data_IF_337001398100
#
_entry.id   IF_337001398100
#
_cell.length_a   1.000
_cell.length_b   1.000
_cell.length_c   1.000
_cell.angle_alpha   90.00
_cell.angle_beta   90.00
_cell.angle_gamma   90.00
#
_symmetry.space_group_name_H-M   'P 1'
#
loop_
_entity.id
_entity.type
_entity.pdbx_description
1 polymer ?
#
# COMPACT_ATOMS: atom_id res chain seq x y z
N UNK A 1 -2.20 -7.63 13.16
CA UNK A 1 -3.24 -6.21 13.40
C UNK A 1 -3.79 -5.61 12.66
N UNK A 2 -4.48 -4.99 12.31
CA UNK A 2 -5.14 -4.49 11.75
C UNK A 2 -4.29 -3.32 10.72
N UNK A 3 -4.94 -3.26 9.33
CA UNK A 3 -4.30 -1.99 8.32
C UNK A 3 -4.66 -0.73 9.06
N UNK A 4 -4.21 0.57 8.55
CA UNK A 4 -4.25 1.48 9.25
C UNK A 4 -5.78 2.23 8.94
N UNK A 5 -6.31 2.78 10.15
CA UNK A 5 -7.48 3.05 9.43
C UNK A 5 -7.48 5.18 8.99
N UNK A 6 -8.85 5.17 8.08
CA UNK A 6 -9.24 6.03 7.29
C UNK A 6 -8.77 7.35 8.21
N UNK A 7 -9.11 7.32 9.90
CA UNK A 7 -9.32 8.08 10.28
C UNK A 7 -7.90 8.64 10.68
N UNK A 8 -6.93 7.83 10.95
CA UNK A 8 -5.65 7.73 11.18
C UNK A 8 -4.71 8.61 10.50
N UNK A 9 -5.20 8.54 8.51
CA UNK A 9 -4.73 9.28 7.39
C UNK A 9 -5.32 11.13 7.40
N UNK A 10 -6.77 10.80 7.64
CA UNK A 10 -7.68 11.81 7.82
C UNK A 10 -6.96 13.12 7.97
N UNK A 11 -6.67 13.52 8.85
CA UNK A 11 -5.93 15.18 9.38
C UNK A 11 -5.01 15.18 8.69
N UNK A 12 -4.06 14.25 8.69
CA UNK A 12 -2.62 14.80 7.67
C UNK A 12 -2.77 14.68 6.04
N UNK A 13 -3.88 13.74 5.40
CA UNK A 13 -4.60 14.16 3.77
C UNK A 13 -4.81 15.83 3.66
N UNK A 14 -5.49 16.29 4.98
CA UNK A 14 -6.18 17.17 4.92
C UNK A 14 -5.01 18.27 4.98
N UNK A 15 -4.19 18.05 5.84
CA UNK A 15 -3.72 18.73 6.29
C UNK A 15 -2.04 18.91 4.85
N UNK A 16 -2.15 18.31 3.89
CA UNK A 16 -1.56 17.79 2.57
C UNK A 16 -2.13 18.60 1.94
N UNK A 17 -3.41 18.65 2.10
CA UNK A 17 -4.52 19.37 0.82
C UNK A 17 -4.41 20.99 1.14
N UNK A 18 -4.55 21.20 2.23
CA UNK A 18 -4.11 22.68 2.59
C UNK A 18 -3.04 23.15 3.00
N UNK A 19 -2.33 22.79 2.69
CA UNK A 19 -0.42 22.44 2.46
C UNK A 19 0.14 22.99 1.06
N UNK A 20 -0.99 22.11 -0.36
CA UNK A 20 -0.87 22.20 -1.35
C UNK A 20 -1.78 23.79 -1.83
N UNK A 21 -2.36 24.53 -1.18
CA UNK A 21 -3.47 25.69 -1.74
C UNK A 21 -4.57 25.35 -1.66
N UNK A 22 -5.02 23.73 -1.50
CA UNK A 22 -6.02 23.22 -1.48
C UNK A 22 -7.53 23.62 -0.67
N UNK A 23 -7.58 24.37 -0.45
CA UNK A 23 -8.72 24.88 0.69
C UNK A 23 -10.14 25.37 0.52
N UNK A 24 -10.65 24.61 -0.49
CA UNK A 24 -11.85 24.59 -1.17
C UNK A 24 -13.07 23.72 -0.06
N UNK A 25 -14.34 24.58 -0.48
CA UNK A 25 -15.53 23.64 0.35
C UNK A 25 -15.80 22.18 0.05
N UNK A 26 -14.93 21.50 -0.89
CA UNK A 26 -14.57 20.30 -0.54
C UNK A 26 -13.62 19.63 -0.61
N UNK A 27 -12.68 20.01 0.47
CA UNK A 27 -10.90 19.64 0.20
C UNK A 27 -11.19 18.42 1.84
N UNK A 28 -12.00 18.87 2.64
CA UNK A 28 -12.32 18.23 4.15
C UNK A 28 -13.08 16.42 3.23
N UNK A 29 -13.88 16.86 2.36
CA UNK A 29 -14.72 15.31 1.69
C UNK A 29 -13.82 15.08 0.80
N UNK A 30 -12.98 15.64 0.50
CA UNK A 30 -11.32 14.79 -0.59
C UNK A 30 -10.72 14.25 0.15
N UNK A 31 -10.10 14.75 1.18
CA UNK A 31 -9.46 14.38 2.25
C UNK A 31 -9.90 12.87 2.70
N UNK A 32 -11.74 12.76 3.30
CA UNK A 32 -11.97 11.75 3.50
C UNK A 32 -11.80 10.54 2.61
N UNK A 33 -12.45 11.17 1.38
CA UNK A 33 -12.64 10.32 0.20
C UNK A 33 -10.94 9.51 -0.23
N UNK A 34 -10.06 10.33 -0.16
CA UNK A 34 -8.53 10.10 -0.34
C UNK A 34 -8.09 8.75 1.29
N UNK A 35 -8.24 9.52 2.60
CA UNK A 35 -7.79 8.08 3.47
C UNK A 35 -8.85 7.31 3.39
N UNK A 36 -10.05 7.46 3.06
CA UNK A 36 -10.90 6.10 3.30
C UNK A 36 -10.26 5.01 2.09
N UNK A 37 -10.17 5.77 0.92
CA UNK A 37 -9.79 4.74 -0.36
C UNK A 37 -8.24 4.23 0.01
N UNK A 38 -7.60 5.07 0.49
CA UNK A 38 -6.04 4.43 0.23
C UNK A 38 -6.42 2.99 2.03
N UNK A 39 -6.79 3.80 3.04
CA UNK A 39 -7.37 2.75 4.08
C UNK A 39 -7.68 1.21 3.73
N UNK A 40 -8.86 1.39 2.90
CA UNK A 40 -9.32 -0.10 2.55
C UNK A 40 -8.63 -0.64 1.52
N UNK A 41 -7.87 0.11 0.49
CA UNK A 41 -6.66 -0.37 -0.27
C UNK A 41 -5.71 -1.56 0.58
N UNK A 42 -5.25 -0.77 1.59
CA UNK A 42 -4.59 -1.50 2.18
C UNK A 42 -5.29 -2.40 3.25
N UNK A 43 -6.22 -2.22 3.58
CA UNK A 43 -6.69 -3.78 3.89
C UNK A 43 -7.16 -4.54 2.79
N UNK A 44 -7.14 -4.71 1.64
CA UNK A 44 -7.31 -5.32 0.47
C UNK A 44 -6.02 -6.07 0.46
N UNK A 45 -5.18 -4.78 0.24
CA UNK A 45 -3.81 -5.36 0.40
C UNK A 45 -3.26 -6.39 0.93
N UNK A 46 -3.39 -5.98 2.86
CA UNK A 46 -3.41 -7.28 3.75
C UNK A 46 -4.03 -8.55 3.63
N UNK A 47 -4.84 -8.59 3.51
CA UNK A 47 -6.04 -9.37 2.92
C UNK A 47 -5.66 -10.39 1.82
N UNK A 48 -5.06 -9.78 0.73
CA UNK A 48 -4.42 -10.29 -0.80
C UNK A 48 -2.59 -10.59 -0.63
N UNK A 49 -1.89 -9.99 0.26
CA UNK A 49 -0.47 -10.00 -0.58
C UNK A 49 -0.20 -11.37 0.62
N UNK A 50 0.74 -11.69 -0.42
CA UNK A 50 1.37 -13.09 -0.10
C UNK A 50 3.04 -13.02 -0.47
N UNK A 51 4.22 -13.14 0.47
CA UNK A 51 5.79 -13.14 0.38
C UNK A 51 5.56 -14.37 -0.14
N UNK A 52 6.73 -13.85 -1.46
CA UNK A 52 7.15 -15.13 -2.47
C UNK A 52 7.65 -16.32 -1.57
N UNK A 53 8.26 -17.38 -1.59
CA UNK A 53 8.94 -18.71 -1.23
C UNK A 53 10.52 -18.02 -2.06
N UNK A 54 11.03 -18.51 -1.30
CA UNK A 54 12.97 -18.09 -1.39
C UNK A 54 13.70 -17.25 -0.76
N UNK A 55 13.04 -16.91 0.20
CA UNK A 55 14.10 -16.15 1.55
C UNK A 55 14.75 -16.91 2.05
N UNK A 56 16.13 -16.66 1.91
CA UNK A 56 17.41 -16.87 1.92
C UNK A 56 17.28 -17.29 3.77
N UNK A 57 17.32 -18.82 3.94
CA UNK A 57 16.93 -19.69 5.48
C UNK A 57 18.37 -20.53 5.61
N UNK A 58 19.40 -19.93 5.99
CA UNK A 58 20.48 -20.83 6.51
C UNK A 58 19.60 -21.46 7.91
N UNK A 59 18.97 -22.44 7.77
CA UNK A 59 18.72 -23.74 8.42
C UNK A 59 19.24 -24.52 8.65
N UNK A 60 19.70 -25.49 9.71
CA UNK A 60 20.67 -26.87 10.03
C UNK A 60 19.41 -27.43 10.11
N UNK A 61 20.37 -28.35 8.86
CA UNK A 61 19.45 -29.83 8.45
C UNK A 61 18.98 -30.57 9.51
N UNK A 62 19.63 -30.78 10.53
CA UNK A 62 19.38 -31.58 11.33
C UNK A 62 17.97 -31.29 12.71
N UNK A 63 18.66 -30.38 13.15
CA UNK A 63 17.48 -29.73 14.09
C UNK A 63 16.87 -28.40 13.73
N UNK A 64 16.36 -28.08 12.16
CA UNK A 64 15.40 -27.09 11.71
C UNK A 64 15.57 -26.13 12.28
N UNK A 65 16.77 -25.40 13.05
CA UNK A 65 16.62 -24.05 13.45
C UNK A 65 17.87 -23.46 12.92
N UNK A 66 17.41 -21.92 12.34
CA UNK A 66 17.94 -20.74 11.83
C UNK A 66 17.39 -19.38 12.21
N UNK A 67 17.81 -18.72 11.39
CA UNK A 67 17.07 -17.39 10.87
C UNK A 67 17.08 -16.80 9.30
N UNK A 68 16.20 -16.64 8.92
CA UNK A 68 16.17 -15.99 7.32
C UNK A 68 17.42 -14.64 7.03
N UNK A 69 18.53 -15.12 6.43
CA UNK A 69 19.27 -14.56 5.97
C UNK A 69 19.45 -13.29 4.98
N UNK A 70 18.02 -13.39 4.11
CA UNK A 70 17.69 -12.42 2.98
C UNK A 70 16.44 -11.79 3.19
N UNK A 71 16.02 -10.71 2.27
CA UNK A 71 14.94 -10.17 2.03
C UNK A 71 14.07 -10.82 1.19
N UNK A 72 12.58 -10.71 2.07
CA UNK A 72 11.77 -11.61 1.39
C UNK A 72 10.92 -10.42 0.19
N UNK A 73 10.76 -10.82 -1.10
CA UNK A 73 9.80 -10.03 -1.68
C UNK A 73 8.22 -10.51 -1.75
N UNK A 74 7.22 -9.92 -1.67
CA UNK A 74 6.00 -9.62 -2.18
C UNK A 74 5.46 -9.97 -3.54
N UNK A 75 4.42 -11.15 -3.30
CA UNK A 75 4.22 -11.32 -5.01
C UNK A 75 3.71 -10.18 -5.55
N UNK A 76 3.74 -9.88 -6.74
CA UNK A 76 3.11 -8.85 -7.79
C UNK A 76 1.75 -9.03 -7.86
N UNK A 77 0.93 -8.14 -8.29
CA UNK A 77 -0.45 -8.23 -8.36
C UNK A 77 -1.04 -8.83 -9.46
N UNK A 78 -1.73 -9.96 -9.29
CA UNK A 78 -3.41 -9.74 -8.78
C UNK A 78 -2.93 -10.64 -7.60
N UNK A 79 -1.94 -11.46 -7.17
CA UNK A 79 -2.03 -11.89 -6.07
C UNK A 79 -1.03 -11.21 -4.72
N UNK A 80 -0.28 -10.02 -5.52
CA UNK A 80 0.50 -9.25 -4.54
C UNK A 80 -0.53 -8.37 -3.77
N UNK A 81 -2.09 -7.65 -4.29
CA UNK A 81 -2.94 -7.04 -3.98
C UNK A 81 -3.68 -6.56 -4.64
N UNK A 82 -4.77 -5.12 -4.56
CA UNK A 82 -5.75 -5.12 -5.56
C UNK A 82 -5.42 -4.46 -6.88
N UNK A 83 -6.52 -4.93 -8.03
CA UNK A 83 -6.39 -4.15 -8.77
C UNK A 83 -6.89 -2.99 -9.11
N UNK A 84 -6.60 -1.99 -10.54
CA UNK A 84 -6.92 -0.72 -10.25
C UNK A 84 -8.61 -0.54 -10.48
N UNK A 85 -9.09 -1.44 -11.34
CA UNK A 85 -10.29 -1.58 -11.86
C UNK A 85 -11.67 -1.97 -10.39
N UNK A 86 -10.78 -2.43 -9.29
CA UNK A 86 -11.57 -2.72 -8.35
C UNK A 86 -10.99 -1.60 -7.41
N UNK A 87 -10.21 -0.86 -7.56
CA UNK A 87 -10.21 0.34 -6.53
C UNK A 87 -11.16 1.67 -7.20
N UNK A 88 -10.92 1.27 -8.12
CA UNK A 88 -11.79 2.84 -9.17
C UNK A 88 -13.49 2.28 -8.40
N UNK A 89 -13.95 1.75 -8.01
CA UNK A 89 -15.31 1.58 -8.02
C UNK A 89 -15.85 2.06 -6.49
N UNK A 90 -14.38 1.62 -5.84
CA UNK A 90 -14.35 2.04 -4.41
C UNK A 90 -14.03 3.28 -4.21
N UNK A 91 -12.80 4.02 -5.00
CA UNK A 91 -12.76 5.23 -4.68
C UNK A 91 -13.88 6.31 -5.17
N UNK A 92 -14.57 5.90 -6.09
CA UNK A 92 -16.00 6.57 -6.85
C UNK A 92 -16.72 6.46 -5.69
N UNK A 93 -17.36 5.28 -5.35
CA UNK A 93 -18.48 5.34 -3.48
C UNK A 93 -17.61 6.34 -2.69
N UNK A 94 -16.54 6.11 -2.16
CA UNK A 94 -16.00 7.20 -1.55
C UNK A 94 -16.16 8.65 -2.03
N UNK A 95 -16.03 9.21 -2.73
CA UNK A 95 -16.37 10.07 -3.53
C UNK A 95 -18.03 10.61 -3.59
N UNK A 96 -18.63 9.77 -3.71
CA UNK A 96 -19.94 10.21 -3.81
C UNK A 96 -20.63 10.21 -2.48
N UNK A 97 -19.97 9.53 -1.64
CA UNK A 97 -20.40 9.66 -0.05
C UNK A 97 -20.08 10.55 0.19
N UNK A 98 -18.69 10.96 -0.10
CA UNK A 98 -18.73 12.72 0.42
C UNK A 98 -19.38 14.12 -0.45
N UNK A 99 -20.12 13.35 -1.12
CA UNK A 99 -21.22 14.85 -1.86
C UNK A 99 -20.45 14.78 -3.22
N UNK A 100 -19.16 14.24 -3.43
CA UNK A 100 -18.47 14.97 -4.64
C UNK A 100 -18.57 14.63 -6.10
N UNK A 101 -19.74 15.01 -6.52
CA UNK A 101 -20.33 14.90 -7.46
C UNK A 101 -20.70 15.75 -8.44
N UNK A 102 -19.70 15.27 -9.63
CA UNK A 102 -19.64 16.42 -11.12
C UNK A 102 -19.05 15.68 -11.96
N UNK A 103 -19.02 16.48 -13.56
CA UNK A 103 -18.58 16.00 -14.52
C UNK A 103 -17.22 15.79 -14.39
N UNK A 104 -15.88 15.86 -13.14
CA UNK A 104 -14.72 15.86 -12.65
C UNK A 104 -14.63 14.85 -12.01
N UNK A 105 -15.97 14.28 -11.32
CA UNK A 105 -15.63 13.10 -9.85
C UNK A 105 -14.96 12.12 -10.31
N UNK A 106 -15.59 11.36 -11.38
CA UNK A 106 -15.85 10.19 -12.20
C UNK A 106 -13.94 10.17 -12.83
N UNK A 107 -13.80 10.99 -13.42
CA UNK A 107 -12.31 10.92 -13.89
C UNK A 107 -10.87 11.77 -12.87
N UNK A 108 -11.49 12.11 -11.49
CA UNK A 108 -10.76 12.09 -10.39
C UNK A 108 -10.38 10.87 -10.03
N UNK A 109 -12.10 10.19 -9.68
CA UNK A 109 -11.82 8.74 -9.05
C UNK A 109 -11.13 7.53 -9.77
N UNK A 110 -10.89 8.01 -11.17
CA UNK A 110 -10.55 7.13 -11.77
C UNK A 110 -8.62 7.31 -11.73
N UNK A 111 -8.11 8.26 -11.78
CA UNK A 111 -6.99 9.08 -11.55
C UNK A 111 -6.48 8.26 -10.13
N UNK A 112 -7.01 9.08 -8.84
CA UNK A 112 -6.55 8.47 -7.63
C UNK A 112 -6.81 6.49 -7.48
N UNK A 113 -8.01 5.96 -8.05
CA UNK A 113 -7.48 5.11 -7.90
C UNK A 113 -6.50 3.89 -9.16
N UNK A 114 -6.01 4.85 -10.07
CA UNK A 114 -4.55 4.19 -10.92
C UNK A 114 -3.51 4.48 -9.78
N UNK A 115 -3.52 5.72 -9.34
CA UNK A 115 -2.43 5.68 -8.42
C UNK A 115 -2.14 4.93 -7.07
N UNK A 116 -3.52 4.63 -6.79
CA UNK A 116 -3.26 3.42 -5.53
C UNK A 116 -3.23 2.43 -5.74
N UNK A 117 -3.41 2.13 -7.25
CA UNK A 117 -2.86 0.75 -8.16
C UNK A 117 -1.52 0.51 -7.86
N UNK A 118 -0.94 1.73 -8.52
CA UNK A 118 0.56 1.75 -8.84
C UNK A 118 1.16 2.16 -7.46
N UNK A 119 0.94 2.36 -6.71
CA UNK A 119 1.46 2.60 -5.23
C UNK A 119 1.23 1.44 -4.66
N UNK A 120 0.19 0.31 -4.52
CA UNK A 120 0.28 -1.40 -4.61
C UNK A 120 1.46 -1.98 -5.06
N UNK A 121 1.78 -1.57 -6.71
CA UNK A 121 2.55 -2.34 -7.66
C UNK A 121 3.75 -2.04 -7.04
N UNK A 122 4.12 -0.55 -6.82
CA UNK A 122 5.45 -0.29 -6.19
C UNK A 122 5.94 -0.67 -4.77
N UNK A 123 5.06 -0.92 -3.96
CA UNK A 123 4.91 -1.30 -2.80
C UNK A 123 5.03 -3.24 -2.77
N UNK A 124 4.65 -3.49 -3.38
CA UNK A 124 4.78 -4.84 -3.65
C UNK A 124 6.39 -5.47 -4.52
N UNK A 125 6.70 -4.38 -5.49
CA UNK A 125 8.07 -4.65 -5.79
C UNK A 125 9.07 -3.71 -4.68
N UNK A 126 8.87 -3.69 -3.97
CA UNK A 126 9.56 -2.64 -3.39
C UNK A 126 10.11 -3.10 -2.07
N UNK A 127 9.44 -3.46 -1.35
CA UNK A 127 8.20 -3.89 0.35
C UNK A 127 9.66 -4.83 0.32
N UNK A 128 10.59 -4.97 1.15
CA UNK A 128 11.22 -5.91 1.57
C UNK A 128 11.11 -6.67 3.19
N UNK A 129 10.85 -7.84 3.30
CA UNK A 129 10.30 -8.61 4.21
C UNK A 129 12.13 -8.14 4.99
N UNK A 130 12.34 -7.63 6.38
CA UNK A 130 13.20 -7.59 6.77
C UNK A 130 13.81 -9.32 7.19
N UNK A 131 15.52 -9.20 7.13
CA UNK A 131 16.16 -10.78 7.41
C UNK A 131 15.85 -10.57 9.08
N UNK A 132 16.17 -11.71 9.35
CA UNK A 132 15.75 -12.50 10.94
C UNK A 132 14.53 -13.00 11.58
N UNK A 133 13.95 -13.46 10.76
CA UNK A 133 12.70 -13.98 11.04
C UNK A 133 13.32 -15.75 11.78
N UNK A 134 13.71 -15.92 12.80
CA UNK A 134 13.38 -16.85 13.46
C UNK A 134 13.18 -18.11 13.11
N UNK A 135 13.68 -19.07 12.97
CA UNK A 135 13.66 -20.68 12.43
C UNK A 135 13.46 -21.61 13.54
N UNK A 136 12.30 -22.37 13.62
CA UNK A 136 12.31 -23.54 14.55
C UNK A 136 11.67 -24.42 13.80
N UNK A 137 12.33 -25.77 13.75
CA UNK A 137 11.48 -27.23 13.68
C UNK A 137 11.26 -26.68 11.86
N UNK A 138 11.95 -26.26 11.32
CA UNK A 138 11.74 -25.49 9.74
C UNK A 138 10.43 -25.30 9.42
N UNK A 139 10.26 -24.22 10.63
CA UNK A 139 8.86 -23.24 9.61
C UNK A 139 9.57 -21.93 10.79
N UNK A 140 8.90 -20.76 10.05
CA UNK A 140 9.23 -19.48 10.52
C UNK A 140 8.90 -19.09 11.97
N UNK A 141 9.07 -18.79 12.89
CA UNK A 141 8.30 -19.03 14.34
C UNK A 141 8.29 -17.39 15.04
N UNK A 142 8.78 -16.42 13.98
CA UNK A 142 8.64 -15.16 14.63
C UNK A 142 7.84 -14.33 12.94
N UNK A 143 7.57 -13.30 13.65
CA UNK A 143 6.61 -12.30 12.97
C UNK A 143 7.67 -11.63 12.12
N UNK A 144 7.62 -11.25 10.52
CA UNK A 144 8.17 -10.53 9.85
C UNK A 144 7.92 -8.85 9.90
N UNK A 145 9.36 -8.15 9.32
CA UNK A 145 8.54 -6.79 9.43
C UNK A 145 8.93 -6.12 8.13
N UNK A 146 7.99 -5.43 8.03
CA UNK A 146 8.45 -4.82 6.28
C UNK A 146 9.68 -3.38 6.01
N UNK A 147 9.82 -3.50 5.64
CA UNK A 147 11.17 -2.36 5.21
C UNK A 147 9.56 -1.31 4.86
N UNK A 148 10.09 0.21 5.28
CA UNK A 148 9.31 1.25 4.58
C UNK A 148 9.87 1.58 3.85
N UNK A 149 8.86 1.63 2.36
CA UNK A 149 9.30 2.23 0.90
C UNK A 149 8.64 3.76 0.39
N UNK A 150 9.86 3.98 0.52
CA UNK A 150 9.14 5.95 -0.03
C UNK A 150 8.64 6.01 -1.35
N UNK A 151 7.40 5.81 -1.44
CA UNK A 151 6.29 6.08 -2.06
C UNK A 151 6.05 7.79 -3.25
N UNK A 152 5.93 8.22 -2.11
CA UNK A 152 5.38 9.67 -3.06
C UNK A 152 6.20 10.14 -3.84
N UNK A 153 8.00 10.25 -4.28
CA UNK A 153 8.56 10.50 -5.34
C UNK A 153 8.56 10.06 -6.71
N UNK A 154 7.40 9.05 -6.17
CA UNK A 154 7.69 7.69 -7.73
C UNK A 154 5.85 8.28 -8.25
N UNK A 155 5.05 8.37 -6.72
CA UNK A 155 3.83 8.48 -7.12
C UNK A 155 3.50 9.63 -7.33
N UNK A 156 3.63 10.91 -7.17
CA UNK A 156 3.58 12.15 -7.51
C UNK A 156 3.47 12.28 -9.24
N UNK A 157 4.27 12.52 -9.84
CA UNK A 157 4.30 11.99 -11.55
C UNK A 157 3.55 11.35 -12.07
N UNK A 158 3.21 9.91 -11.55
CA UNK A 158 2.30 8.82 -12.11
C UNK A 158 1.20 9.45 -11.91
N UNK A 159 0.84 9.90 -10.72
CA UNK A 159 -0.82 10.96 -9.98
C UNK A 159 -1.33 12.24 -11.42
N UNK A 160 -0.12 12.81 -11.39
CA UNK A 160 0.04 13.57 -12.20
C UNK A 160 -0.41 13.48 -13.89
N UNK A 161 0.25 12.73 -14.31
CA UNK A 161 0.02 12.13 -15.42
C UNK A 161 -1.13 11.41 -15.53
N UNK A 162 -2.01 10.55 -14.57
CA UNK A 162 -3.45 9.54 -14.57
C UNK A 162 -4.38 11.14 -14.46
N UNK A 163 -3.87 12.26 -13.85
CA UNK A 163 -5.03 13.21 -13.74
C UNK A 163 -5.11 13.92 -15.34
N UNK A 164 -4.16 14.19 -15.77
CA UNK A 164 -4.01 14.57 -16.86
C UNK A 164 -4.56 14.32 -18.24
N UNK A 165 -4.19 12.15 -18.13
CA UNK A 165 -5.16 11.28 -18.87
C UNK A 165 -6.49 11.58 -18.85
N UNK A 166 -6.87 11.52 -17.59
CA UNK A 166 -8.52 11.39 -17.01
C UNK A 166 -8.96 12.79 -17.05
N UNK A 167 -7.92 13.82 -17.84
CA UNK A 167 -9.08 15.17 -18.15
C UNK A 167 -8.83 16.27 -17.17
N UNK A 168 -8.21 15.54 -16.01
CA UNK A 168 -8.48 16.52 -14.60
C UNK A 168 -7.31 17.43 -15.07
N UNK A 169 -7.32 18.91 -15.72
CA UNK A 169 -6.56 19.73 -16.03
C UNK A 169 -6.76 21.23 -15.49
N UNK A 170 -6.10 21.54 -14.46
CA UNK A 170 -6.28 22.80 -14.12
C UNK A 170 -5.18 23.18 -13.22
N UNK A 171 -5.15 24.40 -12.76
CA UNK A 171 -3.77 25.36 -12.26
C UNK A 171 -3.39 24.56 -10.83
N UNK A 172 -4.52 23.84 -9.81
CA UNK A 172 -4.53 22.97 -8.72
C UNK A 172 -4.45 21.36 -9.10
N UNK A 173 -4.57 21.01 -10.25
CA UNK A 173 -4.33 19.58 -10.16
C UNK A 173 -2.92 18.80 -10.02
N UNK A 174 -1.63 19.81 -10.32
CA UNK A 174 -0.37 19.20 -10.03
C UNK A 174 -0.36 19.14 -8.27
N UNK A 175 -0.94 20.16 -7.52
CA UNK A 175 -1.01 20.39 -5.89
C UNK A 175 -1.76 19.00 -5.65
N UNK A 176 -2.90 18.65 -6.11
CA UNK A 176 -3.99 17.61 -6.05
C UNK A 176 -3.04 16.20 -6.05
N UNK A 177 -2.28 16.31 -7.13
CA UNK A 177 -1.19 15.39 -6.96
C UNK A 177 -0.63 14.86 -6.16
N UNK A 178 0.30 16.23 -5.92
CA UNK A 178 1.10 16.03 -4.73
C UNK A 178 0.50 15.55 -3.44
N UNK A 179 -0.63 16.04 -3.04
CA UNK A 179 -1.77 15.60 -1.32
C UNK A 179 -1.82 14.36 -1.82
N UNK A 180 -2.56 13.85 -2.71
CA UNK A 180 -3.07 12.61 -3.23
C UNK A 180 -1.39 11.52 -2.66
N UNK A 181 -0.32 11.89 -3.40
CA UNK A 181 0.62 11.11 -3.52
C UNK A 181 1.51 11.21 -1.98
N UNK A 182 1.38 12.13 -0.97
CA UNK A 182 1.48 12.31 0.25
C UNK A 182 0.56 11.68 1.34
N UNK A 183 -0.41 11.80 0.84
CA UNK A 183 -1.51 10.93 1.72
C UNK A 183 -1.23 9.43 1.69
N UNK A 184 -1.04 8.40 0.13
CA UNK A 184 -0.82 7.54 0.00
C UNK A 184 0.43 6.78 0.30
N UNK A 185 1.23 8.08 0.56
CA UNK A 185 2.73 6.98 0.44
C UNK A 185 2.74 7.04 2.46
N UNK A 186 1.90 8.08 3.30
CA UNK A 186 2.03 7.85 4.46
C UNK A 186 1.27 6.70 4.89
N UNK A 187 -0.30 6.59 4.03
CA UNK A 187 -0.72 5.22 4.15
C UNK A 187 0.37 3.98 4.18
N UNK A 188 0.90 3.67 3.32
CA UNK A 188 1.85 2.58 2.87
C UNK A 188 2.85 3.12 4.02
N UNK A 189 3.36 3.93 4.44
CA UNK A 189 4.71 3.92 5.52
C UNK A 189 3.99 3.18 6.68
N UNK A 190 2.80 3.65 7.00
CA UNK A 190 1.87 3.48 8.32
C UNK A 190 1.99 1.70 7.97
N UNK A 191 1.24 1.37 6.95
CA UNK A 191 1.10 0.15 6.70
C UNK A 191 2.56 -0.61 7.07
N UNK A 192 3.73 -0.55 6.33
CA UNK A 192 4.25 -1.30 6.23
C UNK A 192 5.20 -1.06 7.88
N UNK A 193 5.01 -0.04 8.86
CA UNK A 193 5.21 -0.45 10.64
C UNK A 193 4.44 -1.17 11.27
N UNK A 194 2.91 -1.48 10.64
CA UNK A 194 1.87 -2.40 10.93
C UNK A 194 1.81 -3.73 10.34
N UNK A 195 1.76 -3.70 9.67
CA UNK A 195 2.16 -5.37 8.91
C UNK A 195 3.07 -5.93 9.32
N UNK A 196 2.73 -7.14 9.68
CA UNK A 196 3.74 -8.39 9.50
C UNK A 196 3.56 -9.55 9.00
N UNK A 197 4.91 -10.16 8.34
CA UNK A 197 4.86 -11.18 7.65
C UNK A 197 4.37 -12.65 8.95
N UNK A 198 3.16 -13.41 8.80
CA UNK A 198 2.75 -13.98 9.67
C UNK A 198 3.87 -15.25 10.11
N UNK A 199 4.07 -15.81 11.10
CA UNK A 199 5.19 -17.21 11.23
C UNK A 199 4.08 -18.22 10.39
N UNK A 200 5.23 -18.97 10.13
CA UNK A 200 4.62 -20.69 9.93
C UNK A 200 4.66 -21.10 8.51
N UNK A 201 6.04 -20.29 7.92
CA UNK A 201 6.10 -19.97 6.75
C UNK A 201 7.58 -21.32 6.92
N UNK A 202 6.94 -22.57 5.53
CA UNK A 202 7.89 -23.55 6.10
C UNK A 202 9.07 -23.51 5.19
N UNK A 203 10.16 -23.53 5.97
CA UNK A 203 11.26 -23.65 5.50
C UNK A 203 12.40 -24.77 5.43
N UNK A 204 12.86 -24.81 4.15
CA UNK A 204 13.92 -25.66 3.80
C UNK A 204 15.60 -25.92 3.71
N UNK A 205 16.21 -26.45 3.73
CA UNK A 205 17.64 -26.04 4.18
C UNK A 205 18.04 -25.21 2.65
N UNK A 206 18.22 -23.68 3.22
CA UNK A 206 18.84 -22.69 2.25
C UNK A 206 17.50 -21.78 2.16
N UNK A 207 16.55 -22.35 2.23
CA UNK A 207 15.79 -21.24 1.57
C UNK A 207 13.55 -21.51 2.28
N UNK A 208 13.04 -20.37 2.27
CA UNK A 208 11.22 -20.02 2.62
C UNK A 208 11.17 -21.41 1.02
N UNK A 209 10.01 -22.33 1.57
CA UNK A 209 10.01 -23.08 0.56
C UNK A 209 8.09 -22.99 0.31
N UNK A 210 7.43 -22.31 1.28
CA UNK A 210 6.12 -22.32 0.81
C UNK A 210 5.63 -20.24 0.72
N UNK A 211 4.80 -20.06 0.00
CA UNK A 211 4.52 -18.53 0.75
C UNK A 211 3.98 -17.77 2.11
N UNK A 212 4.66 -17.01 2.17
CA UNK A 212 4.07 -16.00 3.79
C UNK A 212 3.01 -15.43 3.49
N UNK A 213 1.96 -15.29 4.77
CA UNK A 213 0.95 -14.52 4.32
C UNK A 213 1.01 -12.92 5.53
N UNK A 214 0.45 -11.76 5.00
CA UNK A 214 0.92 -10.37 5.97
C UNK A 214 -0.22 -10.79 7.29
N UNK A 215 0.01 -10.31 8.39
CA UNK A 215 -1.22 -10.85 9.55
C UNK A 215 -1.17 -8.59 9.75
#
# INVERSE_FOLDING_TARGET
MPAPTASQLESATLGFLQGAGLRGEDAPGLAKAIAASTAQTLTLLLSMAMVQPGIPAPCDPISGSGATAGPGLLMPPPAGGPGASQLEGLVNGFLAGQGIRGEDANPLGKALAAGLAQAVQLFTALAMVLPGIAIAGFVTTAPGMLAPVPLQSQLKPLLDGFLQQNGIRGEDAPALAQAAAQAIDLGFTLFAAQAMVSPGIACAPGASAAPGRLM
#
